data_IF_814251254601
#
_entry.id   IF_814251254601
#
_cell.length_a   1.000
_cell.length_b   1.000
_cell.length_c   1.000
_cell.angle_alpha   90.00
_cell.angle_beta   90.00
_cell.angle_gamma   90.00
#
_symmetry.space_group_name_H-M   'P 1'
#
loop_
_entity.id
_entity.type
_entity.pdbx_description
1 polymer ?
#
# COMPACT_ATOMS: atom_id res chain seq x y z
N UNK A 1 9.66 38.02 8.79
CA UNK A 1 8.43 37.81 9.24
C UNK A 1 8.64 36.12 9.70
N UNK A 2 9.48 35.89 9.92
CA UNK A 2 9.42 34.51 10.35
C UNK A 2 8.36 33.67 11.37
N UNK A 3 7.60 34.57 11.79
CA UNK A 3 6.56 34.10 13.16
C UNK A 3 5.45 33.51 12.44
N UNK A 4 4.89 33.05 11.36
CA UNK A 4 3.86 32.52 10.58
C UNK A 4 4.05 31.01 10.32
N UNK A 5 3.37 30.06 10.07
CA UNK A 5 3.82 29.08 9.49
C UNK A 5 3.02 28.69 8.56
N UNK A 6 3.71 28.43 7.19
CA UNK A 6 3.54 28.47 5.43
C UNK A 6 3.99 27.40 5.00
N UNK A 7 3.06 26.89 3.85
CA UNK A 7 3.21 26.18 2.80
C UNK A 7 3.64 27.16 1.72
N UNK A 8 5.22 26.49 1.16
CA UNK A 8 5.54 26.96 -0.10
C UNK A 8 6.22 26.60 -1.08
N UNK A 9 6.63 26.59 -1.98
CA UNK A 9 6.75 26.27 -3.06
C UNK A 9 8.71 26.24 -3.09
N UNK A 10 8.93 25.27 -3.87
CA UNK A 10 11.07 25.44 -3.63
C UNK A 10 11.16 27.20 -4.60
N UNK A 11 12.12 27.47 -3.72
CA UNK A 11 12.67 29.02 -4.58
C UNK A 11 13.41 28.67 -5.91
N UNK A 12 13.86 29.94 -6.21
CA UNK A 12 14.83 29.77 -7.57
C UNK A 12 16.24 29.42 -7.24
N UNK A 13 16.32 30.00 -5.90
CA UNK A 13 17.77 30.31 -5.34
C UNK A 13 17.83 29.42 -4.05
N UNK A 14 18.92 28.84 -3.85
CA UNK A 14 19.25 28.10 -2.53
C UNK A 14 18.66 29.11 -1.27
N UNK A 15 18.37 28.35 -0.51
CA UNK A 15 17.29 29.01 0.72
C UNK A 15 16.78 29.94 0.70
N UNK A 16 16.40 29.89 -0.65
CA UNK A 16 14.78 30.64 -0.84
C UNK A 16 13.34 30.13 -0.99
N UNK A 17 12.33 30.80 -1.16
CA UNK A 17 10.92 29.83 -1.41
C UNK A 17 10.05 30.57 -2.21
N UNK A 18 8.79 29.76 -2.84
CA UNK A 18 8.26 31.21 -3.73
C UNK A 18 6.89 30.31 -2.98
N UNK A 19 6.24 31.92 -2.24
CA UNK A 19 4.41 31.81 -1.78
C UNK A 19 3.40 31.47 -3.27
N UNK A 20 2.54 31.12 -2.77
CA UNK A 20 1.07 31.27 -3.56
C UNK A 20 1.27 32.34 -4.90
N UNK A 21 1.45 33.51 -4.02
CA UNK A 21 1.37 34.95 -4.73
C UNK A 21 2.12 34.69 -5.72
N UNK A 22 3.31 33.85 -5.61
CA UNK A 22 4.39 34.20 -6.79
C UNK A 22 5.62 34.81 -5.85
N UNK A 23 5.36 35.72 -4.79
CA UNK A 23 6.78 36.71 -4.13
C UNK A 23 7.86 35.07 -3.86
N UNK A 24 8.76 35.52 -3.55
CA UNK A 24 9.85 34.58 -3.58
C UNK A 24 10.99 35.37 -1.97
N UNK A 25 10.50 34.46 -0.90
CA UNK A 25 10.87 34.68 0.46
C UNK A 25 12.69 33.89 0.47
N UNK A 26 12.91 35.21 1.12
CA UNK A 26 14.46 34.39 1.77
C UNK A 26 14.09 33.60 2.76
N UNK A 27 15.09 32.55 3.19
CA UNK A 27 14.42 31.68 4.36
C UNK A 27 15.95 32.16 5.49
N UNK A 28 15.22 32.59 6.87
CA UNK A 28 16.01 33.19 7.53
C UNK A 28 17.32 32.74 7.98
N UNK A 29 18.20 33.19 8.79
CA UNK A 29 19.55 32.35 8.52
C UNK A 29 19.87 31.71 9.65
N UNK A 30 19.04 31.69 10.52
CA UNK A 30 19.37 30.48 11.46
C UNK A 30 17.92 29.28 11.34
N UNK A 31 17.75 29.51 10.45
CA UNK A 31 16.63 28.26 10.03
C UNK A 31 17.49 27.12 8.66
N UNK A 32 16.98 25.77 9.30
CA UNK A 32 17.15 24.66 8.63
C UNK A 32 16.38 23.95 7.84
N UNK A 33 16.77 23.52 6.87
CA UNK A 33 15.58 22.30 6.18
C UNK A 33 15.82 20.79 6.95
N UNK A 34 14.98 20.65 8.02
CA UNK A 34 14.41 19.34 8.24
C UNK A 34 14.03 18.46 6.76
N UNK A 35 14.61 17.34 6.64
CA UNK A 35 14.37 16.71 5.26
C UNK A 35 13.32 15.72 5.49
N UNK A 36 12.42 15.42 4.50
CA UNK A 36 11.54 14.33 5.02
C UNK A 36 12.33 13.02 5.45
N UNK A 37 11.32 12.74 6.16
CA UNK A 37 11.27 10.92 6.87
C UNK A 37 11.18 10.76 8.27
N UNK A 38 11.74 11.42 8.92
CA UNK A 38 11.52 11.23 10.67
C UNK A 38 9.68 12.00 10.72
N UNK A 39 8.99 10.90 10.68
CA UNK A 39 7.50 11.74 11.08
C UNK A 39 7.19 12.60 13.13
N UNK A 40 8.18 11.62 13.35
CA UNK A 40 7.99 12.15 14.80
C UNK A 40 9.16 13.47 15.18
N UNK A 41 10.11 13.60 14.53
CA UNK A 41 11.08 14.88 14.61
C UNK A 41 10.04 15.76 13.61
N UNK A 42 9.56 15.59 12.34
CA UNK A 42 8.72 16.38 11.73
C UNK A 42 7.42 17.54 12.55
N UNK A 43 6.93 16.34 13.14
CA UNK A 43 5.64 16.59 14.09
C UNK A 43 5.96 17.44 15.26
N UNK A 44 7.35 16.92 16.08
CA UNK A 44 7.74 17.99 17.41
C UNK A 44 8.28 19.57 17.02
N UNK A 45 8.88 19.54 15.88
CA UNK A 45 9.43 20.45 15.34
C UNK A 45 8.52 21.42 14.93
N UNK A 46 6.97 21.13 14.81
CA UNK A 46 5.85 22.25 14.18
C UNK A 46 5.68 22.19 15.08
N UNK A 47 5.14 21.52 16.08
CA UNK A 47 4.64 21.82 16.95
C UNK A 47 5.40 22.81 18.28
N UNK A 48 6.44 23.38 17.78
CA UNK A 48 7.45 24.35 18.26
C UNK A 48 7.07 25.32 18.24
N UNK A 49 6.46 25.73 17.13
CA UNK A 49 6.41 26.91 16.96
C UNK A 49 6.29 27.17 15.20
N UNK A 50 6.11 28.40 14.48
CA UNK A 50 6.41 28.64 13.13
C UNK A 50 7.32 27.80 12.32
N UNK A 51 6.95 27.35 11.36
CA UNK A 51 7.60 26.36 9.94
C UNK A 51 7.04 26.77 9.15
N UNK A 52 7.88 26.56 7.69
CA UNK A 52 7.61 26.67 6.50
C UNK A 52 7.93 25.53 5.88
N UNK A 53 6.31 24.89 5.72
CA UNK A 53 6.58 23.29 5.05
C UNK A 53 6.43 23.70 3.18
N UNK A 54 7.70 23.01 2.44
CA UNK A 54 7.99 23.18 0.91
C UNK A 54 7.36 21.79 0.59
N UNK A 55 6.22 22.12 -0.28
CA UNK A 55 5.47 21.60 -1.23
C UNK A 55 6.16 21.42 -2.90
N UNK A 56 6.24 20.46 -3.15
CA UNK A 56 6.37 20.75 -4.89
C UNK A 56 5.47 19.59 -5.66
N UNK A 57 4.49 19.74 -6.37
CA UNK A 57 3.70 19.46 -7.23
C UNK A 57 4.42 18.88 -8.50
N UNK A 58 4.33 17.25 -8.71
CA UNK A 58 4.74 16.74 -10.04
C UNK A 58 3.71 16.26 -10.37
N UNK A 59 3.14 16.12 -11.76
CA UNK A 59 2.04 15.83 -12.29
C UNK A 59 0.96 16.12 -11.16
N UNK A 60 0.12 15.18 -11.12
CA UNK A 60 -1.10 14.77 -10.16
C UNK A 60 -0.63 14.60 -8.67
N UNK A 61 1.12 14.44 -8.07
CA UNK A 61 0.90 14.17 -7.25
C UNK A 61 1.84 15.35 -6.59
N UNK A 62 1.87 15.72 -4.99
CA UNK A 62 2.24 16.45 -4.33
C UNK A 62 3.44 16.05 -3.14
N UNK A 63 4.83 16.73 -3.26
CA UNK A 63 5.24 15.75 -2.55
C UNK A 63 6.28 16.81 -1.65
N UNK A 64 6.39 16.67 -0.17
CA UNK A 64 7.11 17.18 0.89
C UNK A 64 8.63 17.86 0.19
N UNK A 65 9.27 18.74 0.18
CA UNK A 65 10.55 18.73 0.11
C UNK A 65 11.32 19.09 1.34
N UNK A 66 10.40 18.52 2.67
CA UNK A 66 11.22 18.94 3.89
C UNK A 66 10.39 20.24 4.71
N UNK A 67 10.94 21.06 5.70
CA UNK A 67 10.26 22.06 6.53
C UNK A 67 11.58 22.63 7.26
N UNK A 68 11.19 24.34 6.25
CA UNK A 68 12.43 24.93 7.60
C UNK A 68 12.11 25.43 8.82
N UNK A 69 12.85 25.21 9.40
CA UNK A 69 12.50 25.40 11.44
C UNK A 69 13.77 26.27 11.48
N UNK A 70 13.27 27.05 12.87
CA UNK A 70 15.38 27.23 13.60
C UNK A 70 15.71 25.77 13.97
N UNK A 71 17.43 26.29 13.36
CA UNK A 71 18.38 25.31 13.81
C UNK A 71 18.41 24.54 14.99
N UNK A 72 18.15 25.69 15.57
CA UNK A 72 18.19 25.23 17.24
C UNK A 72 17.25 24.27 17.81
N UNK A 73 16.21 24.71 17.64
CA UNK A 73 14.83 23.93 17.50
C UNK A 73 15.36 22.12 17.01
N UNK A 74 15.87 22.05 15.59
CA UNK A 74 15.81 20.77 14.91
C UNK A 74 16.84 20.07 15.82
N UNK A 75 17.45 20.65 15.99
CA UNK A 75 18.71 19.70 16.95
C UNK A 75 18.27 19.38 18.28
N UNK A 76 17.92 20.18 19.05
CA UNK A 76 16.87 19.87 20.58
C UNK A 76 16.22 18.71 20.60
N UNK A 77 15.31 18.77 19.25
CA UNK A 77 13.73 18.08 19.06
C UNK A 77 14.60 16.67 18.69
N UNK A 78 15.90 16.72 18.10
CA UNK A 78 16.35 15.42 17.01
C UNK A 78 17.54 15.22 18.71
N UNK A 79 18.52 15.94 19.32
CA UNK A 79 18.56 14.97 20.56
C UNK A 79 18.21 14.20 21.73
N UNK A 80 16.84 15.03 21.85
CA UNK A 80 15.55 14.68 23.19
C UNK A 80 15.17 13.27 22.21
N UNK A 81 15.03 13.52 20.79
CA UNK A 81 14.58 11.83 20.17
C UNK A 81 15.57 10.83 20.42
N UNK A 82 16.70 11.53 19.89
CA UNK A 82 17.70 10.28 20.11
C UNK A 82 18.20 9.22 21.16
N UNK A 83 17.65 10.46 22.61
CA UNK A 83 17.96 10.12 23.51
C UNK A 83 16.47 9.81 24.11
N UNK A 84 15.45 9.46 23.86
CA UNK A 84 14.62 8.92 23.80
C UNK A 84 14.28 7.43 23.59
N UNK A 85 14.91 7.29 22.00
CA UNK A 85 15.04 6.15 21.43
C UNK A 85 16.30 5.39 22.11
N UNK A 86 17.56 5.94 22.71
CA UNK A 86 18.54 4.85 23.12
C UNK A 86 18.20 4.20 24.19
N UNK A 87 16.91 4.85 25.26
CA UNK A 87 16.27 4.08 26.37
C UNK A 87 15.99 2.13 26.06
N UNK A 88 16.66 1.58 27.16
CA UNK A 88 15.94 -0.19 27.23
C UNK A 88 14.82 0.25 27.22
N UNK A 89 13.39 1.23 27.57
CA UNK A 89 11.65 1.00 27.81
C UNK A 89 11.66 1.19 25.85
N UNK A 90 12.12 2.12 25.72
CA UNK A 90 11.58 2.67 24.24
C UNK A 90 11.88 0.84 23.63
N UNK A 91 12.83 0.69 23.43
CA UNK A 91 13.12 -0.55 22.66
C UNK A 91 12.86 -1.76 23.48
N UNK A 92 12.33 -2.12 23.98
CA UNK A 92 11.75 -3.33 24.30
C UNK A 92 9.62 -2.73 23.86
N UNK A 93 9.23 -1.62 24.38
CA UNK A 93 8.18 -1.17 23.90
C UNK A 93 8.01 -1.24 21.74
N UNK A 94 9.31 -0.83 21.35
CA UNK A 94 9.35 -1.10 19.66
C UNK A 94 9.28 -2.47 19.70
N UNK A 95 10.03 -3.09 20.14
CA UNK A 95 10.11 -4.92 20.15
C UNK A 95 8.56 -5.32 20.17
N UNK A 96 8.02 -5.09 21.10
CA UNK A 96 6.78 -5.80 21.67
C UNK A 96 5.62 -5.04 20.77
N UNK A 97 5.60 -3.81 20.10
CA UNK A 97 4.90 -3.17 18.96
C UNK A 97 4.70 -4.61 17.60
N UNK A 98 6.33 -4.55 17.09
CA UNK A 98 6.80 -5.40 16.00
C UNK A 98 5.26 -6.29 16.15
N UNK A 99 6.18 -7.47 17.28
CA UNK A 99 5.88 -8.50 17.64
C UNK A 99 4.33 -8.38 17.67
N UNK A 100 3.45 -7.81 18.29
CA UNK A 100 2.26 -7.56 18.19
C UNK A 100 1.81 -7.17 16.83
N UNK A 101 2.34 -6.37 16.02
CA UNK A 101 1.85 -6.84 14.60
C UNK A 101 1.88 -7.56 13.91
N UNK A 102 2.90 -8.18 13.59
CA UNK A 102 3.58 -9.42 13.46
C UNK A 102 2.23 -10.96 13.22
N UNK A 103 1.98 -10.83 15.41
CA UNK A 103 0.94 -11.39 15.25
C UNK A 103 -0.07 -11.60 14.78
N UNK A 104 -0.71 -9.95 14.71
CA UNK A 104 -2.18 -9.62 14.17
C UNK A 104 -2.03 -9.77 12.77
N UNK A 105 -1.17 -9.52 12.29
CA UNK A 105 -0.80 -9.76 10.48
C UNK A 105 -1.23 -11.30 10.24
N UNK A 106 -0.50 -12.34 10.91
CA UNK A 106 -0.75 -13.56 10.35
C UNK A 106 -1.92 -14.24 10.81
N UNK A 107 -2.43 -13.42 12.04
CA UNK A 107 -3.99 -14.13 12.31
C UNK A 107 -5.08 -13.39 11.85
N UNK A 108 -4.80 -12.62 10.81
CA UNK A 108 -5.19 -11.79 9.73
C UNK A 108 -5.01 -12.36 8.01
N UNK A 109 -3.86 -13.05 8.17
CA UNK A 109 -3.52 -13.77 6.77
C UNK A 109 -4.26 -15.45 6.94
N UNK A 110 -4.06 -15.66 7.92
CA UNK A 110 -5.15 -17.43 8.05
C UNK A 110 -6.70 -16.87 8.44
N UNK A 111 -7.26 -15.90 8.43
CA UNK A 111 -8.53 -15.72 8.50
C UNK A 111 -9.04 -15.35 6.98
N UNK A 112 -7.98 -14.63 6.56
CA UNK A 112 -8.38 -14.39 4.95
C UNK A 112 -7.86 -15.74 4.02
N UNK A 113 -7.08 -16.44 4.14
CA UNK A 113 -6.93 -17.48 3.66
C UNK A 113 -8.17 -18.50 3.77
N UNK A 114 -8.88 -18.49 4.95
CA UNK A 114 -9.97 -19.41 5.20
C UNK A 114 -11.13 -18.82 4.61
N UNK A 115 -11.41 -17.25 4.56
CA UNK A 115 -12.16 -16.45 3.81
C UNK A 115 -12.09 -16.88 2.14
N UNK A 116 -11.44 -16.95 1.93
CA UNK A 116 -10.84 -17.05 0.59
C UNK A 116 -11.22 -18.47 0.23
N UNK A 117 -10.52 -19.63 1.07
CA UNK A 117 -11.28 -20.92 0.67
C UNK A 117 -12.66 -21.23 1.00
N UNK A 118 -13.36 -20.53 1.83
CA UNK A 118 -14.43 -20.43 1.88
C UNK A 118 -14.94 -20.35 0.53
N UNK A 119 -15.07 -19.01 0.25
CA UNK A 119 -15.61 -18.37 -1.02
C UNK A 119 -15.28 -19.48 -2.37
N UNK A 120 -14.13 -19.96 -2.57
CA UNK A 120 -14.10 -21.09 -4.18
C UNK A 120 -14.98 -22.10 -3.90
N UNK A 121 -15.57 -22.34 -2.21
CA UNK A 121 -16.19 -23.72 -2.58
C UNK A 121 -15.98 -25.24 -3.39
N UNK A 122 -15.22 -25.02 -3.76
CA UNK A 122 -14.97 -26.53 -4.46
C UNK A 122 -15.69 -27.83 -4.27
N UNK A 123 -15.55 -28.69 -5.10
CA UNK A 123 -15.86 -29.67 -5.04
C UNK A 123 -14.39 -30.47 -3.72
N UNK A 124 -15.32 -31.61 -3.15
CA UNK A 124 -14.54 -32.59 -2.49
C UNK A 124 -13.15 -32.90 -3.24
N UNK A 125 -12.94 -33.72 -4.17
CA UNK A 125 -12.47 -33.72 -5.86
C UNK A 125 -11.37 -32.86 -5.49
N UNK A 126 -11.83 -31.27 -5.59
CA UNK A 126 -11.04 -30.51 -5.97
C UNK A 126 -10.38 -29.80 -4.90
N UNK A 127 -10.21 -30.34 -3.52
CA UNK A 127 -9.86 -29.77 -2.27
C UNK A 127 -8.63 -29.50 -2.13
N UNK A 128 -7.65 -30.23 -2.58
CA UNK A 128 -6.36 -29.94 -2.93
C UNK A 128 -5.97 -28.57 -3.74
N UNK A 129 -6.68 -28.49 -5.22
CA UNK A 129 -6.60 -27.17 -5.73
C UNK A 129 -7.10 -25.91 -5.34
N UNK A 130 -8.31 -26.14 -4.41
CA UNK A 130 -8.74 -24.95 -3.56
C UNK A 130 -7.58 -24.17 -2.63
N UNK A 131 -7.03 -25.43 -2.09
CA UNK A 131 -5.76 -24.81 -0.93
C UNK A 131 -4.76 -24.66 -1.72
N UNK A 132 -4.13 -25.15 -2.83
CA UNK A 132 -3.37 -24.70 -3.84
C UNK A 132 -3.45 -22.79 -3.70
N UNK A 133 -4.57 -22.90 -4.84
CA UNK A 133 -5.45 -21.33 -5.16
C UNK A 133 -5.34 -20.64 -3.95
N UNK A 134 -6.00 -20.95 -2.78
CA UNK A 134 -6.10 -19.99 -1.28
C UNK A 134 -4.85 -19.21 -1.19
N UNK A 135 -4.04 -20.16 -1.11
CA UNK A 135 -2.87 -19.56 -0.98
C UNK A 135 -2.13 -18.89 -1.65
N UNK A 136 -2.59 -18.80 -3.00
CA UNK A 136 -1.75 -18.03 -3.84
C UNK A 136 -2.28 -16.81 -3.92
N UNK A 137 -3.48 -16.62 -3.64
CA UNK A 137 -4.50 -15.63 -3.77
C UNK A 137 -3.87 -14.66 -2.82
N UNK A 138 -4.12 -15.24 -1.54
CA UNK A 138 -3.51 -14.88 0.06
C UNK A 138 -1.93 -14.15 -0.24
N UNK A 139 -1.26 -14.83 -0.45
CA UNK A 139 0.33 -14.49 -0.56
C UNK A 139 0.69 -13.05 -1.55
N UNK A 140 -0.77 -12.69 -2.07
CA UNK A 140 -0.05 -11.79 -3.81
C UNK A 140 -0.66 -10.36 -3.01
N UNK A 141 -2.34 -11.05 -2.14
CA UNK A 141 -3.34 -9.86 -1.44
C UNK A 141 -3.23 -8.71 -0.05
N UNK A 142 -2.19 -10.09 0.72
CA UNK A 142 -2.41 -9.60 2.15
C UNK A 142 -1.10 -8.77 2.68
N UNK A 143 0.10 -8.88 1.63
CA UNK A 143 0.88 -8.12 1.77
C UNK A 143 1.30 -6.47 2.11
N UNK A 144 2.12 -5.66 2.54
CA UNK A 144 1.60 -4.10 2.71
C UNK A 144 1.91 -3.63 1.15
N UNK A 145 1.28 -3.00 0.51
CA UNK A 145 1.49 -2.41 -0.66
C UNK A 145 1.18 -3.26 -1.80
N UNK A 146 0.48 -3.98 -1.83
CA UNK A 146 -0.03 -4.96 -3.09
C UNK A 146 -1.03 -4.55 -3.96
N UNK A 147 -1.24 -3.44 -3.45
CA UNK A 147 -2.06 -2.72 -4.38
C UNK A 147 -3.92 -3.14 -4.76
N UNK A 148 -3.89 -4.22 -3.50
CA UNK A 148 -5.26 -4.85 -3.55
C UNK A 148 -5.94 -4.45 -2.39
N UNK A 149 -7.35 -4.46 -2.15
CA UNK A 149 -8.52 -4.24 -1.51
C UNK A 149 -8.28 -4.62 -0.06
N UNK A 150 -7.31 -6.35 0.32
CA UNK A 150 -7.39 -7.35 0.73
C UNK A 150 -7.85 -6.56 2.45
N UNK A 151 -6.66 -5.85 2.65
CA UNK A 151 -6.42 -4.98 4.07
C UNK A 151 -7.37 -4.12 4.44
N UNK A 152 -8.60 -3.62 4.02
CA UNK A 152 -9.11 -2.79 3.84
C UNK A 152 -10.19 -2.26 5.34
N UNK A 153 -10.19 -1.75 5.88
CA UNK A 153 -11.16 -2.40 7.09
C UNK A 153 -12.75 -1.76 7.03
N UNK A 154 -13.19 -1.04 5.68
CA UNK A 154 -14.42 -0.83 5.13
C UNK A 154 -15.11 -1.62 4.23
N UNK A 155 -14.84 -2.75 4.29
CA UNK A 155 -15.72 -4.25 3.52
C UNK A 155 -15.42 -5.53 4.06
N UNK A 156 -16.50 -6.29 4.40
CA UNK A 156 -16.47 -7.39 5.29
C UNK A 156 -15.07 -8.13 4.82
N UNK A 157 -14.92 -9.19 5.35
CA UNK A 157 -13.75 -9.93 4.72
C UNK A 157 -13.59 -11.13 3.52
N UNK A 158 -15.18 -11.56 3.43
CA UNK A 158 -15.93 -11.98 2.72
C UNK A 158 -15.87 -11.71 1.37
N UNK A 159 -16.23 -10.52 1.32
CA UNK A 159 -16.26 -9.53 -0.28
C UNK A 159 -14.80 -9.23 -0.93
N UNK A 160 -14.20 -8.97 0.77
CA UNK A 160 -12.42 -8.75 -0.46
C UNK A 160 -11.64 -10.18 -0.71
N UNK A 161 -11.79 -11.30 -0.06
CA UNK A 161 -11.56 -12.39 -0.68
C UNK A 161 -12.18 -12.96 -2.03
N UNK A 162 -13.44 -12.71 -2.38
CA UNK A 162 -13.92 -12.62 -3.57
C UNK A 162 -13.53 -11.62 -4.54
N UNK A 163 -12.97 -10.54 -3.93
CA UNK A 163 -12.49 -9.60 -4.78
C UNK A 163 -11.17 -9.86 -5.18
N UNK A 164 -10.69 -10.29 -4.11
CA UNK A 164 -8.83 -11.07 -4.51
C UNK A 164 -9.02 -11.96 -5.30
N UNK A 165 -9.64 -13.06 -5.34
CA UNK A 165 -10.00 -14.04 -5.89
C UNK A 165 -10.01 -13.82 -7.33
N UNK A 166 -11.08 -12.86 -7.74
CA UNK A 166 -11.16 -12.40 -8.87
C UNK A 166 -10.36 -12.25 -9.49
N UNK A 167 -9.91 -10.98 -9.20
CA UNK A 167 -8.48 -10.03 -9.51
C UNK A 167 -7.42 -10.93 -9.82
N UNK A 168 -6.92 -11.71 -8.92
CA UNK A 168 -5.72 -13.07 -9.17
C UNK A 168 -6.16 -13.86 -10.48
N UNK A 169 -7.50 -14.34 -10.75
CA UNK A 169 -7.88 -14.70 -11.57
C UNK A 169 -7.45 -14.51 -12.50
N UNK A 170 -8.11 -13.12 -12.77
CA UNK A 170 -7.96 -11.86 -14.05
C UNK A 170 -6.52 -12.30 -14.85
N UNK A 171 -5.72 -11.78 -13.86
CA UNK A 171 -4.12 -11.87 -14.06
C UNK A 171 -3.33 -12.99 -14.08
N UNK A 172 -4.33 -13.92 -13.69
CA UNK A 172 -2.76 -15.37 -13.62
C UNK A 172 -3.64 -16.31 -15.40
N UNK A 173 -4.59 -16.23 -15.51
CA UNK A 173 -5.50 -17.39 -16.27
C UNK A 173 -6.10 -16.86 -17.32
N UNK A 174 -5.61 -15.44 -17.91
CA UNK A 174 -6.02 -14.48 -18.91
C UNK A 174 -5.41 -13.62 -19.23
N UNK A 175 -5.07 -13.29 -21.22
CA UNK A 175 -4.00 -12.35 -21.19
C UNK A 175 -4.18 -10.85 -21.06
N UNK A 176 -5.02 -10.71 -19.96
CA UNK A 176 -5.56 -9.93 -19.40
C UNK A 176 -4.00 -8.37 -19.33
N UNK A 177 -2.88 -8.91 -18.59
CA UNK A 177 -1.63 -8.19 -18.61
C UNK A 177 -1.19 -7.68 -19.77
N UNK A 178 -1.33 -8.47 -20.84
CA UNK A 178 -0.66 -8.46 -22.35
C UNK A 178 -1.93 -7.45 -23.52
N UNK A 179 -2.97 -7.68 -23.07
CA UNK A 179 -4.20 -6.75 -23.97
C UNK A 179 -3.79 -5.38 -23.73
N UNK A 180 -3.95 -5.18 -25.46
CA UNK A 180 -4.10 -3.25 -25.32
C UNK A 180 -5.51 -3.35 -25.65
N UNK A 181 -5.71 -2.43 -24.14
CA UNK A 181 -7.12 -1.95 -24.02
C UNK A 181 -6.97 -0.15 -24.73
N UNK A 182 -7.67 0.23 -25.48
CA UNK A 182 -8.22 1.65 -25.88
C UNK A 182 -8.36 2.23 -24.56
N UNK A 183 -7.29 3.90 -25.15
CA UNK A 183 -7.69 5.09 -24.14
C UNK A 183 -9.23 5.97 -23.71
N UNK A 184 -10.34 4.78 -24.14
CA UNK A 184 -11.77 5.35 -24.19
C UNK A 184 -12.15 4.95 -22.71
N UNK A 185 -13.03 6.41 -22.45
CA UNK A 185 -13.59 6.21 -20.68
C UNK A 185 -14.19 5.07 -20.79
N UNK A 186 -14.58 4.05 -19.80
CA UNK A 186 -14.88 2.91 -19.60
C UNK A 186 -14.68 1.82 -19.86
N UNK A 187 -13.76 1.78 -21.50
CA UNK A 187 -13.16 0.65 -21.75
C UNK A 187 -12.56 -0.61 -21.08
N UNK A 188 -11.90 0.03 -20.12
CA UNK A 188 -10.78 -0.67 -19.27
C UNK A 188 -11.62 -1.51 -18.19
N UNK A 189 -12.70 -0.40 -17.78
CA UNK A 189 -14.16 -0.83 -16.39
C UNK A 189 -14.59 -2.23 -17.67
N UNK A 190 -15.20 -2.12 -18.54
CA UNK A 190 -15.89 -2.92 -18.97
C UNK A 190 -15.06 -4.91 -19.71
N UNK A 191 -13.70 -4.05 -20.12
CA UNK A 191 -12.86 -5.35 -20.57
C UNK A 191 -12.60 -6.32 -18.89
N UNK A 192 -12.75 -5.31 -18.13
CA UNK A 192 -12.02 -5.63 -16.75
C UNK A 192 -13.45 -6.52 -16.08
N UNK A 193 -14.93 -6.26 -16.15
CA UNK A 193 -16.10 -7.00 -15.97
C UNK A 193 -16.43 -8.23 -16.29
N UNK A 194 -16.08 -8.17 -17.88
CA UNK A 194 -15.93 -9.53 -18.77
C UNK A 194 -15.15 -10.48 -18.58
N UNK A 195 -13.78 -10.00 -18.27
CA UNK A 195 -12.79 -11.29 -17.79
C UNK A 195 -13.01 -11.48 -16.13
N UNK A 196 -13.80 -11.09 -15.67
CA UNK A 196 -14.09 -11.35 -14.25
C UNK A 196 -15.18 -12.10 -14.20
N UNK A 197 -16.25 -12.07 -14.98
CA UNK A 197 -17.20 -13.03 -15.39
C UNK A 197 -16.69 -14.51 -16.01
N UNK A 198 -15.52 -14.51 -17.43
CA UNK A 198 -14.89 -15.73 -17.38
C UNK A 198 -14.39 -16.72 -16.13
N UNK A 199 -13.51 -15.52 -14.94
CA UNK A 199 -13.28 -15.85 -13.77
C UNK A 199 -14.24 -17.29 -13.14
N UNK A 200 -15.23 -16.32 -13.15
CA UNK A 200 -16.70 -16.94 -12.27
C UNK A 200 -16.98 -18.05 -13.15
N UNK A 201 -17.07 -18.48 -14.32
CA UNK A 201 -17.57 -19.41 -15.27
C UNK A 201 -16.20 -20.62 -14.41
N UNK A 202 -14.96 -20.51 -14.77
CA UNK A 202 -14.29 -20.93 -14.70
C UNK A 202 -13.90 -21.58 -13.04
N UNK A 203 -14.43 -21.09 -12.02
CA UNK A 203 -14.35 -21.34 -10.73
C UNK A 203 -15.68 -22.08 -10.38
N UNK A 204 -16.79 -22.01 -11.32
CA UNK A 204 -18.43 -22.88 -11.16
C UNK A 204 -18.38 -24.14 -11.29
N UNK A 205 -16.86 -24.75 -12.60
CA UNK A 205 -16.83 -25.94 -13.01
C UNK A 205 -15.68 -26.53 -11.82
N UNK A 206 -15.26 -26.12 -10.99
CA UNK A 206 -14.81 -26.84 -9.74
C UNK A 206 -15.40 -26.68 -8.84
N UNK A 207 -16.98 -26.16 -8.75
CA UNK A 207 -17.67 -26.20 -7.64
C UNK A 207 -18.48 -27.47 -7.88
N UNK A 208 -19.00 -27.85 -9.15
CA UNK A 208 -19.28 -28.64 -9.84
C UNK A 208 -19.03 -30.21 -9.35
N UNK A 209 -17.50 -30.18 -9.73
CA UNK A 209 -16.85 -31.16 -9.32
C UNK A 209 -16.52 -32.42 -11.06
N UNK A 210 -16.52 -31.15 -11.76
CA UNK A 210 -16.66 -31.87 -13.37
C UNK A 210 -15.13 -32.50 -13.52
N UNK A 211 -15.06 -33.42 -13.53
CA UNK A 211 -13.73 -34.38 -13.90
C UNK A 211 -12.87 -34.03 -15.20
N UNK A 212 -14.27 -33.36 -16.00
CA UNK A 212 -13.06 -32.88 -17.69
C UNK A 212 -12.59 -31.82 -17.33
N UNK A 213 -11.74 -31.27 -16.10
CA UNK A 213 -10.78 -30.02 -16.31
C UNK A 213 -9.62 -30.66 -16.42
N UNK A 214 -9.55 -31.07 -17.92
CA UNK A 214 -8.77 -30.84 -19.03
C UNK A 214 -7.04 -31.47 -17.94
N UNK A 215 -5.86 -31.13 -18.39
CA UNK A 215 -4.34 -31.51 -19.02
C UNK A 215 -4.03 -30.56 -18.81
N UNK A 216 -4.54 -29.26 -19.67
CA UNK A 216 -4.74 -27.94 -19.73
C UNK A 216 -5.24 -26.68 -19.02
N UNK A 217 -5.91 -27.41 -17.49
CA UNK A 217 -6.30 -26.22 -16.78
C UNK A 217 -5.46 -25.21 -16.38
N UNK A 218 -6.66 -23.95 -16.42
CA UNK A 218 -5.72 -22.14 -16.63
C UNK A 218 -5.13 -22.27 -14.72
N UNK A 219 -5.87 -22.47 -13.82
CA UNK A 219 -6.03 -22.46 -12.23
C UNK A 219 -4.69 -23.31 -12.38
N UNK A 220 -4.68 -24.84 -12.31
CA UNK A 220 -3.48 -25.56 -12.30
C UNK A 220 -2.25 -25.25 -12.96
N UNK A 221 -2.08 -24.38 -13.86
CA UNK A 221 -1.05 -23.66 -14.57
C UNK A 221 -0.98 -22.78 -14.15
N UNK A 222 -1.24 -21.80 -13.58
CA UNK A 222 -1.13 -20.73 -12.80
C UNK A 222 -0.68 -21.02 -11.44
N UNK A 223 -0.90 -21.81 -11.29
CA UNK A 223 -0.97 -22.73 -9.59
C UNK A 223 0.74 -23.18 -9.47
N UNK A 224 1.17 -23.73 -10.65
CA UNK A 224 2.31 -24.69 -11.35
C UNK A 224 3.55 -24.00 -11.37
N UNK A 225 2.74 -22.40 -12.34
CA UNK A 225 4.04 -21.47 -12.50
C UNK A 225 4.35 -20.49 -11.60
N UNK A 226 3.79 -20.31 -10.42
CA UNK A 226 3.89 -19.88 -9.22
C UNK A 226 4.93 -19.77 -7.97
N UNK A 227 6.02 -20.53 -8.98
CA UNK A 227 7.35 -21.30 -8.48
C UNK A 227 7.65 -19.88 -7.84
N UNK A 228 7.89 -20.04 -6.26
CA UNK A 228 8.67 -19.29 -5.44
C UNK A 228 9.57 -17.99 -6.23
N UNK A 229 9.55 -17.11 -5.84
CA UNK A 229 9.82 -15.55 -6.05
C UNK A 229 9.86 -14.98 -4.18
#
# INVERSE_FOLDING_TARGET
MPDQTRIVAPGPRERTVRLESGAVLSVPADWELLPPGDAGLTRRVKAGGPTWTVKEKKGRRVFSKGVWAPATRIAQIRQGLEAERSTDSYQRKRAGDVQRREKKQSAYVEDFEQAVLDFLRFDSAHRTTAQKLARAVTRHATPVGSGTVARTQRIPIEQRAESAVIAWMRHQTTAYDEMVIPRVKGKRREVRRMLAEKSRQLLEDYRRGDRALAKDCPIQAAIAGEKTS
#
